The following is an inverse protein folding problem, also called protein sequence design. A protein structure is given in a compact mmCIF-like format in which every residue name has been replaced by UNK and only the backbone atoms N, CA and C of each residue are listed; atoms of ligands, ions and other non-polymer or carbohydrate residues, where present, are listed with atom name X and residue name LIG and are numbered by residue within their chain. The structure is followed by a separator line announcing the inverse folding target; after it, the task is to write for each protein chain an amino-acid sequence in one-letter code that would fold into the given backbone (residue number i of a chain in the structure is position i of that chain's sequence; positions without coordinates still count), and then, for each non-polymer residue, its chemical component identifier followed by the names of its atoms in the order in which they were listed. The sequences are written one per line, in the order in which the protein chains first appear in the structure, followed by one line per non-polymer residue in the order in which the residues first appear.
data_IF_685723212058
#
_entry.id   IF_685723212058
#
_cell.length_a   1.000
_cell.length_b   1.000
_cell.length_c   1.000
_cell.angle_alpha   90.00
_cell.angle_beta   90.00
_cell.angle_gamma   90.00
#
_symmetry.space_group_name_H-M   'P 1'
#
loop_
_entity.id
_entity.type
_entity.pdbx_description
1 polymer ?
#
# COMPACT_ATOMS: atom_id res chain seq x y z
N UNK A 1 -25.53 -13.40 22.87
CA UNK A 1 -24.46 -12.13 22.87
C UNK A 1 -23.30 -12.98 21.76
N UNK A 2 -22.77 -14.29 21.85
CA UNK A 2 -21.26 -14.44 21.11
C UNK A 2 -21.51 -14.58 19.75
N UNK A 3 -22.85 -14.88 18.94
CA UNK A 3 -23.26 -15.62 17.57
C UNK A 3 -22.89 -13.51 16.82
N UNK A 4 -23.46 -12.96 17.31
CA UNK A 4 -23.33 -11.62 16.69
C UNK A 4 -22.19 -11.24 16.70
N UNK A 5 -21.59 -11.22 18.30
CA UNK A 5 -19.96 -10.59 18.17
C UNK A 5 -19.04 -11.57 17.00
N UNK A 6 -19.00 -12.93 16.98
CA UNK A 6 -18.49 -13.58 16.08
C UNK A 6 -18.90 -12.80 14.60
N UNK A 7 -20.54 -12.77 14.11
CA UNK A 7 -20.40 -11.58 12.83
C UNK A 7 -19.77 -10.34 12.83
N UNK A 8 -19.80 -9.87 13.44
CA UNK A 8 -19.04 -8.50 13.77
C UNK A 8 -17.53 -8.40 13.87
N UNK A 9 -16.99 -9.58 14.22
CA UNK A 9 -15.69 -9.54 14.28
C UNK A 9 -15.01 -10.13 12.95
N UNK A 10 -15.97 -11.01 11.98
CA UNK A 10 -16.00 -11.59 10.67
C UNK A 10 -16.04 -10.22 9.98
N UNK A 11 -16.82 -9.67 9.91
CA UNK A 11 -17.05 -8.49 8.96
C UNK A 11 -15.97 -7.06 8.66
N UNK A 12 -15.34 -7.16 10.39
CA UNK A 12 -14.22 -6.31 10.26
C UNK A 12 -13.05 -7.07 9.69
N UNK A 13 -12.77 -8.12 9.49
CA UNK A 13 -11.31 -8.94 9.01
C UNK A 13 -11.96 -9.07 7.45
N UNK A 14 -13.58 -9.21 6.81
CA UNK A 14 -13.85 -9.37 5.54
C UNK A 14 -13.40 -7.44 5.01
N UNK A 15 -13.12 -6.49 5.63
CA UNK A 15 -13.07 -5.53 5.25
C UNK A 15 -11.80 -5.26 5.06
N UNK A 16 -11.23 -5.39 6.35
CA UNK A 16 -9.52 -5.05 6.60
C UNK A 16 -8.58 -5.80 5.70
N UNK A 17 -9.20 -6.90 5.08
CA UNK A 17 -8.99 -8.12 3.60
C UNK A 17 -9.50 -7.09 2.33
N UNK A 18 -10.17 -6.66 2.05
CA UNK A 18 -10.67 -5.71 0.94
C UNK A 18 -9.78 -4.46 0.78
N UNK A 19 -9.31 -3.61 2.18
CA UNK A 19 -8.86 -2.58 1.90
C UNK A 19 -7.19 -2.92 1.73
N UNK A 20 -6.80 -4.31 2.20
CA UNK A 20 -4.91 -4.60 1.90
C UNK A 20 -5.18 -5.56 0.73
N UNK A 21 -6.11 -5.83 -0.36
CA UNK A 21 -6.42 -6.66 -0.78
C UNK A 21 -5.32 -6.57 -2.66
N UNK A 22 -4.76 -5.37 -2.49
CA UNK A 22 -4.34 -4.90 -3.75
C UNK A 22 -3.19 -3.25 -3.04
N UNK A 23 -1.90 -3.35 -3.57
CA UNK A 23 -0.98 -2.09 -3.20
C UNK A 23 -1.92 -1.00 -3.47
N UNK A 24 -2.68 -0.62 -4.00
CA UNK A 24 -2.98 0.67 -4.55
C UNK A 24 -4.33 1.26 -3.25
N UNK A 25 -5.38 0.09 -3.02
CA UNK A 25 -5.84 0.12 -1.71
C UNK A 25 -5.32 0.15 -0.79
N UNK A 26 -4.09 -0.19 -0.57
CA UNK A 26 -3.16 -0.40 0.85
C UNK A 26 -2.84 1.19 1.22
N UNK A 27 -2.40 1.69 -0.01
CA UNK A 27 -1.89 3.04 0.09
C UNK A 27 -3.08 4.18 0.27
N UNK A 28 -4.46 3.57 0.03
CA UNK A 28 -5.84 4.40 0.15
C UNK A 28 -5.72 4.55 1.22
N UNK A 29 -5.98 3.35 1.95
CA UNK A 29 -6.64 2.97 3.13
C UNK A 29 -5.33 4.11 4.06
N UNK A 30 -4.23 3.74 3.81
CA UNK A 30 -2.95 4.77 5.04
C UNK A 30 -3.70 6.06 4.56
N UNK A 31 -3.62 6.83 3.41
CA UNK A 31 -3.82 8.00 3.30
C UNK A 31 -4.39 8.45 4.08
N UNK A 32 -5.91 7.64 4.27
CA UNK A 32 -7.27 7.46 4.90
C UNK A 32 -7.36 8.08 6.11
N UNK A 33 -6.63 6.95 6.79
CA UNK A 33 -5.69 7.66 8.34
C UNK A 33 -5.16 8.31 8.62
N UNK A 34 -3.84 8.45 7.96
CA UNK A 34 -3.35 9.66 8.05
C UNK A 34 -3.77 11.38 7.66
N UNK A 35 -5.13 11.03 7.55
CA UNK A 35 -6.17 12.62 7.44
C UNK A 35 -6.09 12.87 5.92
N UNK A 36 -5.92 12.58 4.76
CA UNK A 36 -5.64 12.85 3.74
C UNK A 36 -7.18 12.14 2.62
N UNK A 37 -8.35 11.46 3.12
CA UNK A 37 -9.33 11.17 2.65
C UNK A 37 -9.94 11.59 1.45
N UNK A 38 -9.52 12.91 0.57
CA UNK A 38 -9.78 13.49 -0.75
C UNK A 38 -8.78 12.93 -1.67
N UNK A 39 -7.54 12.56 -1.03
CA UNK A 39 -6.55 11.67 -1.81
C UNK A 39 -6.61 10.48 -2.04
N UNK A 40 -7.47 10.00 -1.09
CA UNK A 40 -7.58 8.50 -0.63
C UNK A 40 -9.28 8.16 -1.68
N UNK A 41 -9.98 8.85 -1.99
CA UNK A 41 -10.83 8.05 -2.68
C UNK A 41 -10.43 8.30 -4.34
N UNK A 42 -10.09 9.74 -4.59
CA UNK A 42 -9.84 9.82 -5.70
C UNK A 42 -8.58 10.73 -6.46
N UNK A 43 -7.62 10.50 -5.56
CA UNK A 43 -6.40 10.81 -5.90
C UNK A 43 -5.70 9.79 -6.83
N UNK A 44 -4.53 10.25 -7.52
CA UNK A 44 -4.17 9.99 -8.84
C UNK A 44 -2.57 8.57 -8.18
N UNK A 45 -2.45 7.79 -7.89
CA UNK A 45 -1.51 6.97 -7.07
C UNK A 45 -0.63 6.21 -8.65
N UNK A 46 0.32 6.83 -8.51
CA UNK A 46 1.25 6.38 -9.60
C UNK A 46 2.30 5.14 -9.08
N UNK A 47 2.62 4.23 -9.64
CA UNK A 47 3.55 3.25 -9.01
C UNK A 47 4.62 3.54 -10.19
N UNK A 48 5.65 3.86 -8.93
CA UNK A 48 7.43 3.75 -9.52
C UNK A 48 7.79 2.72 -10.26
N UNK A 49 8.30 2.95 -11.20
CA UNK A 49 8.98 2.18 -12.00
C UNK A 49 10.09 1.42 -12.17
N UNK A 50 10.29 -0.03 -11.15
CA UNK A 50 11.96 -0.21 -11.21
C UNK A 50 12.18 -1.38 -12.52
N UNK A 51 12.77 -0.27 -12.96
CA UNK A 51 12.96 -0.92 -14.16
C UNK A 51 14.13 -2.27 -14.24
N UNK A 52 14.63 -2.88 -12.96
CA UNK A 52 15.85 -3.99 -12.61
C UNK A 52 14.41 -5.12 -12.70
N UNK A 53 13.55 -4.60 -11.76
CA UNK A 53 12.02 -5.61 -11.40
C UNK A 53 11.45 -5.93 -12.61
N UNK A 54 11.31 -4.85 -13.36
CA UNK A 54 10.63 -5.59 -14.65
C UNK A 54 11.31 -6.23 -15.96
N UNK A 55 12.76 -5.85 -16.07
CA UNK A 55 13.72 -5.98 -16.59
C UNK A 55 13.96 -8.00 -16.59
N UNK A 56 14.27 -8.46 -15.57
CA UNK A 56 13.97 -9.67 -14.76
C UNK A 56 12.80 -10.21 -15.13
N UNK A 57 12.38 -11.52 -15.88
CA UNK A 57 11.54 -11.96 -15.98
C UNK A 57 10.98 -13.14 -15.18
N UNK A 58 9.66 -13.02 -14.83
CA UNK A 58 9.13 -14.01 -13.78
C UNK A 58 9.86 -15.19 -13.72
N UNK A 59 10.00 -16.21 -14.23
CA UNK A 59 10.92 -17.18 -13.67
C UNK A 59 12.46 -17.05 -13.07
N UNK A 60 12.98 -15.89 -13.51
CA UNK A 60 14.33 -15.81 -12.45
C UNK A 60 14.56 -14.99 -11.51
N UNK A 61 13.10 -14.07 -11.75
CA UNK A 61 13.27 -13.40 -10.31
C UNK A 61 13.25 -13.87 -8.64
N UNK A 62 12.96 -15.53 -8.98
CA UNK A 62 13.31 -15.81 -7.82
C UNK A 62 14.67 -16.44 -7.36
N UNK A 63 15.63 -16.51 -8.72
CA UNK A 63 16.65 -16.84 -8.77
C UNK A 63 18.18 -15.56 -9.02
N UNK A 64 17.72 -14.31 -9.47
CA UNK A 64 18.53 -13.42 -9.44
C UNK A 64 18.02 -12.08 -8.81
N UNK A 65 16.42 -11.82 -8.41
CA UNK A 65 16.17 -10.91 -8.25
C UNK A 65 16.87 -10.99 -6.51
N UNK A 66 17.40 -9.84 -6.11
CA UNK A 66 17.13 -9.05 -4.82
C UNK A 66 16.21 -9.81 -4.40
N UNK A 67 15.87 -10.01 -3.42
CA UNK A 67 14.88 -10.83 -2.33
C UNK A 67 13.59 -9.69 -2.56
N UNK A 68 12.91 -10.47 -3.11
CA UNK A 68 11.05 -10.25 -3.44
C UNK A 68 10.59 -9.07 -1.70
N UNK A 69 11.83 -8.64 -0.84
CA UNK A 69 11.72 -7.56 -0.01
C UNK A 69 11.98 -6.76 0.16
N UNK A 70 12.32 -6.05 -1.40
CA UNK A 70 12.25 -4.60 -1.79
C UNK A 70 10.87 -4.19 -2.16
N UNK A 71 10.47 -3.03 -1.11
CA UNK A 71 9.35 -2.26 -1.40
C UNK A 71 8.85 -1.61 -2.79
N UNK A 72 7.42 -1.98 -3.08
CA UNK A 72 7.05 -1.17 -4.32
C UNK A 72 6.64 0.09 -4.06
N UNK A 73 7.43 0.94 -4.55
CA UNK A 73 7.31 2.12 -4.15
C UNK A 73 6.24 3.03 -5.13
N UNK A 74 5.36 3.81 -4.70
CA UNK A 74 3.94 4.54 -5.09
C UNK A 74 4.17 6.12 -5.14
N UNK A 75 4.22 7.16 -6.23
CA UNK A 75 3.76 8.25 -6.05
C UNK A 75 2.42 8.83 -5.91
N UNK A 76 2.17 9.68 -5.11
CA UNK A 76 0.63 11.20 -5.22
C UNK A 76 0.95 12.21 -5.65
N UNK A 77 0.90 12.91 -6.29
CA UNK A 77 1.13 14.40 -6.52
C UNK A 77 0.41 15.16 -6.00
N UNK A 78 -0.63 14.85 -5.35
CA UNK A 78 -1.98 15.63 -4.72
C UNK A 78 -1.39 15.80 -3.16
N UNK A 79 -0.83 15.47 -2.49
CA UNK A 79 -0.60 15.67 -0.89
C UNK A 79 0.73 16.35 -0.93
N UNK A 80 0.47 17.63 -0.97
CA UNK A 80 1.52 18.51 -0.40
C UNK A 80 0.99 18.85 1.31
N UNK A 81 1.89 18.04 2.03
CA UNK A 81 2.05 18.31 3.53
C UNK A 81 2.68 19.33 3.71
N UNK A 82 2.10 20.16 3.93
CA UNK A 82 2.64 21.56 4.44
C UNK A 82 2.80 21.55 5.80
N UNK A 83 3.68 20.86 6.94
CA UNK A 83 3.70 21.15 7.94
C UNK A 83 5.10 20.38 9.03
N UNK A 84 5.31 19.10 8.12
CA UNK A 84 6.11 18.20 8.94
C UNK A 84 7.37 17.88 7.94
N UNK A 85 8.56 17.78 7.96
CA UNK A 85 9.38 17.35 6.84
C UNK A 85 9.65 15.80 5.99
N UNK A 86 8.84 15.46 6.26
CA UNK A 86 8.40 13.89 5.94
C UNK A 86 7.75 13.76 4.72
N UNK A 87 8.46 13.25 3.74
CA UNK A 87 7.85 13.39 1.84
C UNK A 87 6.37 12.34 2.04
N UNK A 88 5.63 13.04 2.60
CA UNK A 88 4.36 12.16 2.23
C UNK A 88 3.85 12.55 0.92
N UNK A 89 4.95 11.97 0.19
CA UNK A 89 4.03 12.09 -1.76
C UNK A 89 4.67 10.82 -2.21
N UNK A 90 5.31 9.83 -1.08
CA UNK A 90 5.64 8.37 -1.50
C UNK A 90 5.07 7.71 -0.66
N UNK A 91 5.15 6.60 -1.04
CA UNK A 91 4.80 5.61 -0.23
C UNK A 91 5.55 3.94 -0.55
N UNK A 92 5.83 3.26 0.25
CA UNK A 92 6.31 2.05 0.00
C UNK A 92 5.21 1.00 0.41
N UNK A 93 5.08 -0.07 -0.41
CA UNK A 93 4.31 -0.90 -0.48
C UNK A 93 4.67 -2.28 -0.30
N UNK A 94 4.66 -3.39 0.62
CA UNK A 94 5.49 -4.38 0.92
C UNK A 94 3.70 -5.60 0.99
N UNK A 95 4.45 -6.37 -0.11
CA UNK A 95 3.15 -7.71 0.34
C UNK A 95 3.71 -8.24 1.55
N UNK A 96 3.12 -8.99 2.27
CA UNK A 96 3.31 -9.83 3.39
C UNK A 96 1.86 -10.68 3.44
N UNK A 97 2.28 -12.30 3.06
CA UNK A 97 1.16 -12.71 2.40
C UNK A 97 -0.31 -13.02 1.90
N UNK A 98 -0.63 -12.19 2.09
CA UNK A 98 -2.34 -12.35 1.32
C UNK A 98 -2.46 -10.84 1.11
N UNK A 99 -1.68 -9.83 1.85
CA UNK A 99 -2.07 -8.74 2.34
C UNK A 99 -0.86 -7.54 1.63
N UNK A 100 -1.19 -6.72 1.22
CA UNK A 100 -0.07 -5.39 1.26
C UNK A 100 -0.32 -4.59 2.10
N UNK A 101 1.06 -4.23 2.78
CA UNK A 101 1.05 -3.00 4.16
C UNK A 101 1.75 -1.60 3.36
N UNK A 102 1.22 -0.54 3.42
CA UNK A 102 1.88 0.37 2.67
C UNK A 102 2.27 1.63 3.74
N UNK A 103 3.21 1.76 3.70
CA UNK A 103 4.16 2.72 4.55
C UNK A 103 4.24 4.47 3.97
N UNK A 104 3.63 5.48 4.21
CA UNK A 104 4.24 6.75 3.98
C UNK A 104 5.08 7.33 4.38
N UNK A 105 5.85 8.66 3.09
CA UNK A 105 6.92 8.88 3.45
C UNK A 105 8.40 7.91 3.38
N UNK A 106 8.46 7.57 2.44
CA UNK A 106 9.31 6.48 2.23
C UNK A 106 10.80 7.29 1.27
N UNK A 107 10.85 8.13 1.48
CA UNK A 107 11.78 8.61 0.60
C UNK A 107 13.05 9.60 1.60
#
# INVERSE_FOLDING_TARGET
MKRKVIVIIGLFMLIYFALHSTPTLAVRTALFFEGHPKVATGGEITKERNIEKEALPVAYQTLYGTENNEPDHYFFPQVQAHGTGIDMMSACVKKKWFFYKAELGCY
#
